data_IF_157208860808
#
_entry.id   IF_157208860808
#
_cell.length_a   1.000
_cell.length_b   1.000
_cell.length_c   1.000
_cell.angle_alpha   90.00
_cell.angle_beta   90.00
_cell.angle_gamma   90.00
#
_symmetry.space_group_name_H-M   'P 1'
#
loop_
_entity.id
_entity.type
_entity.pdbx_description
1 polymer ?
#
# COMPACT_ATOMS: atom_id res chain seq x y z
N UNK A 1 4.75 -11.04 -4.49
CA UNK A 1 3.12 -11.08 -4.24
C UNK A 1 3.10 -11.58 -2.93
N UNK A 2 1.76 -10.96 -1.98
CA UNK A 2 1.99 -11.55 -0.41
C UNK A 2 0.49 -11.98 -0.53
N UNK A 3 0.68 -13.42 -0.68
CA UNK A 3 -0.46 -14.01 -0.64
C UNK A 3 -1.63 -14.33 1.33
N UNK A 4 -2.73 -14.50 1.72
CA UNK A 4 -3.27 -14.69 2.52
C UNK A 4 -2.77 -15.48 3.74
N UNK A 5 -1.90 -16.90 3.39
CA UNK A 5 -0.86 -17.41 3.92
C UNK A 5 0.15 -17.07 4.67
N UNK A 6 1.07 -16.35 3.57
CA UNK A 6 1.89 -14.92 4.90
C UNK A 6 1.52 -13.75 5.30
N UNK A 7 0.47 -13.33 4.90
CA UNK A 7 -0.30 -12.50 5.97
C UNK A 7 -0.68 -13.15 6.99
N UNK A 8 -0.89 -14.34 7.16
CA UNK A 8 -1.43 -14.72 8.48
C UNK A 8 -0.45 -15.20 9.14
N UNK A 9 0.72 -15.81 8.83
CA UNK A 9 2.32 -16.14 9.36
C UNK A 9 2.84 -15.12 10.30
N UNK A 10 2.54 -13.60 9.83
CA UNK A 10 3.73 -12.21 9.67
C UNK A 10 3.05 -11.67 11.10
N UNK A 11 1.74 -12.05 11.10
CA UNK A 11 1.05 -12.09 12.73
C UNK A 11 0.75 -10.64 12.70
N UNK A 12 0.86 -9.28 11.47
CA UNK A 12 0.69 -8.03 12.02
C UNK A 12 -0.68 -7.66 11.74
N UNK A 13 -1.18 -6.66 12.74
CA UNK A 13 -2.30 -6.02 12.59
C UNK A 13 -2.92 -4.75 12.24
N UNK A 14 -1.94 -4.51 11.15
CA UNK A 14 -2.56 -3.28 9.90
C UNK A 14 -1.81 -3.71 8.39
N UNK A 15 -2.02 -3.35 7.78
CA UNK A 15 -1.78 -3.25 6.21
C UNK A 15 -0.62 -2.65 6.12
N UNK A 16 0.05 -1.38 6.91
CA UNK A 16 1.27 -0.53 7.18
C UNK A 16 2.15 -1.54 7.59
N UNK A 17 2.09 -2.09 8.66
CA UNK A 17 3.30 -2.80 8.90
C UNK A 17 3.38 -3.91 8.43
N UNK A 18 2.53 -4.97 7.72
CA UNK A 18 2.63 -5.47 6.75
C UNK A 18 3.37 -4.88 5.72
N UNK A 19 3.15 -3.79 4.89
CA UNK A 19 4.11 -3.32 3.69
C UNK A 19 5.36 -2.52 4.47
N UNK A 20 5.87 -2.75 5.66
CA UNK A 20 7.10 -1.63 6.33
C UNK A 20 8.22 -2.71 6.17
N UNK A 21 7.57 -4.03 6.21
CA UNK A 21 8.50 -5.64 5.46
C UNK A 21 8.74 -5.61 4.49
N UNK A 22 8.52 -4.93 3.26
CA UNK A 22 8.57 -4.93 1.82
C UNK A 22 9.96 -4.09 1.69
N UNK A 23 11.09 -4.88 0.75
CA UNK A 23 11.94 -3.97 0.38
C UNK A 23 11.29 -2.73 -1.00
N UNK A 24 11.87 -1.88 -0.63
CA UNK A 24 11.85 -0.90 -1.29
C UNK A 24 10.62 -0.14 -1.34
N UNK A 25 9.62 -0.36 0.19
CA UNK A 25 8.65 0.58 0.61
C UNK A 25 8.95 1.12 1.80
N UNK A 26 9.02 2.53 1.55
CA UNK A 26 8.56 3.33 2.90
C UNK A 26 7.33 3.67 2.81
N UNK A 27 6.95 4.33 4.75
CA UNK A 27 5.87 4.64 4.94
C UNK A 27 5.92 5.59 5.88
N UNK A 28 5.13 7.14 5.65
CA UNK A 28 5.42 7.96 6.93
C UNK A 28 3.59 8.18 7.28
N UNK A 29 3.78 8.06 8.31
CA UNK A 29 2.65 8.31 9.12
C UNK A 29 2.04 9.42 9.76
N UNK A 30 1.26 10.61 9.53
CA UNK A 30 1.18 11.62 10.16
C UNK A 30 0.40 11.90 10.98
N UNK A 31 0.64 11.10 12.24
CA UNK A 31 -0.04 11.23 13.51
C UNK A 31 -0.87 9.90 13.98
N UNK A 32 -0.03 8.94 14.09
CA UNK A 32 -0.21 7.90 14.80
C UNK A 32 -1.34 6.85 14.32
N UNK A 33 -1.80 5.63 14.33
CA UNK A 33 -2.73 4.56 14.15
C UNK A 33 -3.93 5.67 13.99
N UNK A 34 -4.49 4.87 12.42
CA UNK A 34 -5.31 5.80 11.74
C UNK A 34 -5.55 6.85 11.28
N UNK A 35 -4.37 7.66 11.37
CA UNK A 35 -4.29 8.52 10.66
C UNK A 35 -2.98 8.29 9.01
N UNK A 36 -3.44 9.27 8.30
CA UNK A 36 -3.07 9.64 6.93
C UNK A 36 -1.83 8.58 6.70
N UNK A 37 -1.59 8.08 6.22
CA UNK A 37 -0.39 7.26 6.11
C UNK A 37 0.46 7.19 4.77
N UNK A 38 1.51 8.38 4.26
CA UNK A 38 2.52 8.46 2.67
C UNK A 38 3.00 7.07 2.82
N UNK A 39 2.53 6.48 1.33
CA UNK A 39 2.99 5.26 0.69
C UNK A 39 4.42 5.77 -0.81
N UNK A 40 5.85 5.40 -0.21
CA UNK A 40 6.60 5.86 -0.75
C UNK A 40 7.48 4.18 -1.77
N UNK A 41 7.64 4.15 -2.77
CA UNK A 41 7.84 3.10 -3.32
C UNK A 41 9.38 3.36 -4.26
N UNK A 42 10.53 2.75 -3.95
CA UNK A 42 11.61 2.83 -4.58
C UNK A 42 12.12 4.47 -4.69
N UNK A 43 11.93 5.58 -3.93
CA UNK A 43 12.54 6.97 -3.98
C UNK A 43 11.45 7.64 -4.61
N UNK A 44 9.91 7.21 -4.96
CA UNK A 44 8.95 7.72 -5.76
C UNK A 44 8.54 8.82 -4.46
N UNK A 45 7.59 9.78 -5.13
CA UNK A 45 6.72 10.46 -4.41
C UNK A 45 5.31 9.79 -4.52
N UNK A 46 4.73 10.08 -2.95
CA UNK A 46 3.50 9.17 -2.46
C UNK A 46 2.12 9.39 -3.33
N UNK A 47 2.43 10.50 -3.88
CA UNK A 47 1.11 10.89 -5.32
C UNK A 47 1.68 10.32 -6.61
N UNK A 48 2.86 9.83 -6.98
CA UNK A 48 3.17 8.78 -7.79
C UNK A 48 2.56 7.45 -7.80
N UNK A 49 2.83 6.54 -6.26
CA UNK A 49 2.34 5.56 -5.93
C UNK A 49 0.66 5.13 -6.58
N UNK A 50 0.47 4.66 -7.65
CA UNK A 50 -1.08 3.75 -7.59
C UNK A 50 -1.36 2.93 -6.77
N UNK A 51 -2.39 2.81 -6.26
CA UNK A 51 -2.97 1.23 -5.13
C UNK A 51 -4.10 1.37 -6.13
N UNK A 52 -4.59 0.74 -6.14
CA UNK A 52 -5.49 -0.31 -6.63
C UNK A 52 -6.42 -1.69 -5.69
N UNK A 53 -7.37 -1.81 -5.77
CA UNK A 53 -8.91 -2.43 -4.84
C UNK A 53 -9.44 -3.36 -5.87
N UNK A 54 -9.05 -4.88 -6.23
CA UNK A 54 -10.37 -5.42 -6.88
C UNK A 54 -9.94 -4.98 -8.22
N UNK A 55 -8.78 -4.29 -9.01
CA UNK A 55 -8.65 -3.19 -10.35
C UNK A 55 -8.77 -2.02 -10.25
N UNK A 56 -9.65 -1.62 -9.06
CA UNK A 56 -10.51 -0.19 -9.26
C UNK A 56 -9.08 0.66 -8.17
N UNK A 57 -8.88 2.29 -8.81
CA UNK A 57 -8.14 2.63 -8.28
C UNK A 57 -8.54 3.53 -7.04
N UNK A 58 -7.74 3.38 -6.08
CA UNK A 58 -8.05 4.04 -5.06
C UNK A 58 -7.15 5.19 -4.43
N UNK A 59 -7.11 6.21 -3.89
CA UNK A 59 -6.80 7.93 -3.84
C UNK A 59 -7.00 8.39 -3.67
N UNK A 60 -7.04 9.31 -2.97
CA UNK A 60 -7.32 10.86 -2.78
C UNK A 60 -7.26 11.48 -4.05
N UNK A 61 -8.21 12.15 -4.83
CA UNK A 61 -7.98 13.12 -5.92
C UNK A 61 -7.81 14.65 -5.78
N UNK A 62 -6.77 14.47 -3.67
CA UNK A 62 -6.36 16.24 -4.01
C UNK A 62 -5.52 15.60 -3.06
N UNK A 63 -4.85 14.91 -2.66
CA UNK A 63 -3.86 14.43 -1.64
C UNK A 63 -2.74 13.38 -2.18
N UNK A 64 -3.54 12.85 -3.52
CA UNK A 64 -2.89 11.61 -4.05
C UNK A 64 -2.35 10.69 -3.66
N UNK A 65 -2.05 10.32 -2.38
CA UNK A 65 -2.37 9.17 -1.49
C UNK A 65 -3.73 8.29 -0.82
N UNK A 66 -3.52 6.76 -1.26
CA UNK A 66 -4.29 5.79 -1.06
C UNK A 66 -4.48 5.91 0.86
N UNK A 67 -5.70 5.52 1.29
CA UNK A 67 -6.01 5.71 2.73
C UNK A 67 -5.86 4.56 2.99
N UNK A 68 -4.11 4.12 3.17
CA UNK A 68 -3.98 2.84 3.49
C UNK A 68 -4.36 2.04 5.30
N UNK A 69 -4.65 3.48 5.92
CA UNK A 69 -5.33 3.14 7.09
C UNK A 69 -6.82 2.73 7.31
N UNK A 70 -7.97 2.93 6.38
CA UNK A 70 -8.98 2.59 6.30
C UNK A 70 -9.05 1.22 5.86
N UNK A 71 -8.57 0.72 5.29
CA UNK A 71 -8.27 -0.82 5.14
C UNK A 71 -7.81 -2.15 6.07
N UNK A 72 -8.58 -2.58 6.48
CA UNK A 72 -8.37 -3.80 7.06
C UNK A 72 -7.60 -4.64 6.91
N UNK A 73 -6.93 -5.04 7.23
CA UNK A 73 -5.54 -6.35 7.04
C UNK A 73 -6.74 -7.69 6.39
N UNK A 74 -8.10 -8.18 7.40
CA UNK A 74 -8.31 -9.09 7.46
C UNK A 74 -9.38 -9.29 6.13
N UNK A 75 -10.02 -8.17 5.95
CA UNK A 75 -10.19 -8.25 4.12
C UNK A 75 -9.51 -8.52 2.94
N UNK A 76 -8.15 -8.39 3.35
CA UNK A 76 -7.03 -8.56 2.15
C UNK A 76 -6.65 -10.25 1.82
N UNK A 77 -6.85 -10.88 0.58
CA UNK A 77 -6.72 -11.83 0.24
C UNK A 77 -5.14 -12.11 -0.19
N UNK A 78 -4.80 -11.24 -0.92
CA UNK A 78 -3.50 -10.87 -1.81
C UNK A 78 -3.15 -9.60 -2.13
N UNK A 79 -2.29 -9.20 -2.01
CA UNK A 79 -1.52 -8.33 -1.89
C UNK A 79 -0.11 -8.01 -3.45
N UNK A 80 -0.35 -7.06 -4.38
CA UNK A 80 0.89 -7.12 -5.59
C UNK A 80 1.40 -5.92 -5.73
N UNK A 81 3.02 -5.89 -5.34
CA UNK A 81 3.61 -5.03 -5.21
C UNK A 81 4.39 -5.23 -6.60
N UNK A 82 3.80 -4.19 -7.74
CA UNK A 82 5.08 -3.90 -9.29
C UNK A 82 5.17 -2.69 -8.87
N UNK A 83 6.66 -2.66 -9.53
CA UNK A 83 7.85 -1.84 -8.88
C UNK A 83 8.17 -1.66 -10.64
N UNK A 84 8.83 -0.18 -11.02
CA UNK A 84 9.46 -0.34 -12.31
C UNK A 84 8.68 0.21 -13.81
N UNK A 85 9.16 0.03 -14.17
CA UNK A 85 8.52 0.40 -16.51
C UNK A 85 7.18 -0.32 -16.42
N UNK A 86 7.32 -1.39 -15.67
CA UNK A 86 6.03 -2.41 -15.71
C UNK A 86 4.63 -1.41 -14.75
N UNK A 87 4.80 -1.00 -14.06
CA UNK A 87 3.83 -0.11 -13.86
C UNK A 87 2.89 0.50 -14.16
N UNK A 88 2.89 1.01 -15.25
CA UNK A 88 2.49 2.24 -16.51
C UNK A 88 1.47 0.91 -16.95
N UNK A 89 1.52 -0.30 -16.71
CA UNK A 89 0.09 -1.04 -17.37
C UNK A 89 -1.25 -1.14 -16.34
N UNK A 90 -0.76 -0.11 -14.81
CA UNK A 90 -1.95 0.03 -14.54
C UNK A 90 -2.30 1.25 -13.81
N UNK A 91 -1.54 2.00 -14.78
CA UNK A 91 -2.26 3.89 -14.53
C UNK A 91 -0.73 4.59 -15.04
N UNK A 92 -1.30 5.87 -15.33
CA UNK A 92 -0.46 7.00 -15.42
C UNK A 92 -1.22 8.02 -14.06
#
# INVERSE_FOLDING_TARGET
VIDRAQIERRQVNSLQDLLRGEAGVALANNGGPGKPTSLFLRGTESDQVVVLIDGVRIGSATSGGAALQDLPIEQIERIEIVRGPFSSLYGS
#
